data_IF_516982550607
#
_entry.id   IF_516982550607
#
_cell.length_a   1.000
_cell.length_b   1.000
_cell.length_c   1.000
_cell.angle_alpha   90.00
_cell.angle_beta   90.00
_cell.angle_gamma   90.00
#
_symmetry.space_group_name_H-M   'P 1'
#
loop_
_entity.id
_entity.type
_entity.pdbx_description
1 polymer ?
#
# COMPACT_ATOMS: atom_id res chain seq x y z
N UNK A 1 -14.80 -1.95 -29.83
CA UNK A 1 -14.17 -1.34 -28.22
C UNK A 1 -15.30 -0.76 -27.46
N UNK A 2 -15.52 -0.89 -26.41
CA UNK A 2 -16.48 0.12 -25.40
C UNK A 2 -16.12 1.64 -25.84
N UNK A 3 -17.05 2.35 -25.16
CA UNK A 3 -16.93 3.74 -25.01
C UNK A 3 -16.03 3.80 -23.90
N UNK A 4 -15.97 2.92 -22.64
CA UNK A 4 -15.02 2.95 -21.93
C UNK A 4 -13.73 3.07 -21.95
N UNK A 5 -13.63 1.83 -22.96
CA UNK A 5 -12.10 1.86 -23.58
C UNK A 5 -11.58 2.87 -24.14
N UNK A 6 -12.28 3.24 -25.00
CA UNK A 6 -11.80 4.78 -25.93
C UNK A 6 -11.64 6.12 -24.95
N UNK A 7 -12.33 6.21 -23.61
CA UNK A 7 -11.98 7.04 -23.40
C UNK A 7 -10.86 6.96 -22.07
N UNK A 8 -10.89 5.84 -21.41
CA UNK A 8 -9.76 5.55 -21.08
C UNK A 8 -8.51 5.32 -22.33
N UNK A 9 -8.15 4.94 -23.23
CA UNK A 9 -6.88 5.16 -24.10
C UNK A 9 -6.60 6.99 -24.32
N UNK A 10 -7.45 7.63 -24.32
CA UNK A 10 -7.73 9.56 -24.71
C UNK A 10 -7.16 10.02 -23.55
N UNK A 11 -7.20 9.37 -22.39
CA UNK A 11 -6.77 9.83 -21.01
C UNK A 11 -5.06 9.22 -20.92
N UNK A 12 -4.71 7.71 -21.07
CA UNK A 12 -3.58 7.88 -21.23
C UNK A 12 -3.06 8.19 -22.22
N UNK A 13 -2.97 8.91 -23.27
CA UNK A 13 -2.27 9.28 -24.39
C UNK A 13 -2.04 10.51 -23.51
N UNK A 14 -3.51 11.65 -23.33
CA UNK A 14 -3.12 12.52 -22.86
C UNK A 14 -2.10 12.84 -21.88
N UNK A 15 -2.10 11.70 -20.58
CA UNK A 15 -1.13 11.86 -19.76
C UNK A 15 -0.20 11.73 -20.05
N UNK A 16 0.33 10.74 -21.44
CA UNK A 16 2.10 10.86 -21.49
C UNK A 16 2.40 11.88 -22.31
N UNK A 17 1.42 12.69 -23.46
CA UNK A 17 1.78 14.01 -23.63
C UNK A 17 2.30 15.44 -22.52
N UNK A 18 1.81 15.15 -21.68
CA UNK A 18 1.89 16.08 -20.78
C UNK A 18 1.77 15.80 -19.12
N UNK A 19 3.34 15.09 -19.09
CA UNK A 19 4.03 14.97 -17.78
C UNK A 19 4.04 15.71 -16.66
N UNK A 20 4.81 17.17 -17.70
CA UNK A 20 5.14 17.85 -16.72
C UNK A 20 3.85 19.55 -16.64
N UNK A 21 2.62 18.62 -16.68
CA UNK A 21 1.43 19.57 -16.63
C UNK A 21 1.51 20.41 -15.11
N UNK A 22 1.46 21.43 -15.41
CA UNK A 22 0.94 22.25 -13.77
C UNK A 22 0.21 21.38 -13.03
N UNK A 23 0.04 21.19 -12.00
CA UNK A 23 -0.94 21.23 -10.79
C UNK A 23 -2.05 21.62 -11.37
N UNK A 24 -3.51 21.16 -11.28
CA UNK A 24 -4.76 21.79 -11.50
C UNK A 24 -4.84 22.90 -10.01
N UNK A 25 -5.41 23.97 -10.01
CA UNK A 25 -5.83 24.53 -8.72
C UNK A 25 -6.66 23.79 -8.05
N UNK A 26 -5.88 23.42 -6.56
CA UNK A 26 -6.70 23.06 -5.83
C UNK A 26 -5.98 21.41 -4.99
N UNK A 27 -5.45 21.61 -6.09
CA UNK A 27 -4.44 20.00 -6.07
C UNK A 27 -3.62 20.16 -4.22
N UNK A 28 -3.55 19.25 -3.81
CA UNK A 28 -3.17 19.11 -2.47
C UNK A 28 -1.45 18.26 -2.29
N UNK A 29 -0.41 19.00 -2.98
CA UNK A 29 0.35 18.39 -2.10
C UNK A 29 0.75 17.93 -0.97
N UNK A 30 0.70 16.59 -0.85
CA UNK A 30 1.20 16.03 0.39
C UNK A 30 2.29 15.31 -0.16
N UNK A 31 3.15 15.80 0.77
CA UNK A 31 4.42 14.97 0.87
C UNK A 31 4.10 13.59 1.85
N UNK A 32 4.41 12.87 1.52
CA UNK A 32 3.91 11.64 1.92
C UNK A 32 3.56 11.33 3.43
N UNK A 33 3.05 10.29 3.45
CA UNK A 33 2.84 9.95 4.88
C UNK A 33 3.72 10.38 5.92
N UNK A 34 2.87 10.52 7.34
CA UNK A 34 3.75 11.30 8.64
C UNK A 34 4.43 10.27 8.86
N UNK A 35 5.54 10.82 9.66
CA UNK A 35 6.77 9.83 10.41
C UNK A 35 6.11 8.60 10.99
N UNK A 36 5.80 7.68 10.01
CA UNK A 36 5.63 6.09 10.70
C UNK A 36 7.18 5.91 11.61
N UNK A 37 6.42 5.71 13.21
CA UNK A 37 7.73 4.97 14.00
C UNK A 37 8.11 3.43 13.88
N UNK A 38 9.14 3.09 13.64
CA UNK A 38 9.89 1.55 13.95
C UNK A 38 9.52 0.60 14.16
N UNK A 39 8.87 -0.29 14.75
CA UNK A 39 9.50 -1.34 15.68
C UNK A 39 9.94 -2.18 15.39
N UNK A 40 11.35 -3.08 15.80
CA UNK A 40 12.03 -3.91 15.47
C UNK A 40 11.49 -5.30 16.17
N UNK A 41 10.76 -6.17 15.46
CA UNK A 41 10.90 -7.88 16.17
C UNK A 41 12.17 -9.05 15.61
N UNK A 42 12.31 -9.18 16.69
CA UNK A 42 13.70 -10.51 16.30
C UNK A 42 12.94 -11.39 16.51
N UNK A 43 12.90 -12.38 15.13
CA UNK A 43 12.24 -13.81 14.72
C UNK A 43 13.46 -14.55 14.62
N UNK A 44 13.51 -15.90 15.37
CA UNK A 44 14.72 -16.64 14.56
C UNK A 44 14.21 -16.89 12.83
N UNK A 45 14.34 -17.65 12.73
CA UNK A 45 14.59 -17.74 10.89
C UNK A 45 13.69 -18.94 10.90
N UNK A 46 13.05 -19.58 11.92
CA UNK A 46 12.19 -20.40 11.40
C UNK A 46 10.73 -19.84 11.97
N UNK A 47 10.82 -18.89 12.21
CA UNK A 47 9.67 -18.01 12.78
C UNK A 47 9.10 -17.14 11.58
N UNK A 48 10.57 -16.49 11.48
CA UNK A 48 10.22 -15.95 10.35
C UNK A 48 9.77 -16.51 9.05
N UNK A 49 10.50 -17.33 8.48
CA UNK A 49 9.44 -18.33 7.86
C UNK A 49 7.76 -19.08 7.87
N UNK A 50 7.79 -19.49 9.09
CA UNK A 50 6.62 -19.57 9.59
C UNK A 50 5.55 -18.23 9.05
N UNK A 51 6.00 -17.14 9.23
CA UNK A 51 4.86 -15.71 9.20
C UNK A 51 5.14 -15.54 7.78
N UNK A 52 6.21 -15.67 6.87
CA UNK A 52 6.45 -15.14 5.47
C UNK A 52 5.32 -16.05 4.61
N UNK A 53 5.17 -17.35 5.28
CA UNK A 53 4.32 -18.25 4.89
C UNK A 53 2.55 -18.16 4.88
N UNK A 54 2.49 -17.62 5.97
CA UNK A 54 0.61 -17.35 6.28
C UNK A 54 0.94 -15.92 5.43
N UNK A 55 1.78 -14.72 5.55
CA UNK A 55 1.68 -13.45 4.54
C UNK A 55 1.59 -14.23 3.09
N UNK A 56 1.74 -15.16 2.60
CA UNK A 56 1.88 -15.50 0.90
C UNK A 56 0.83 -16.19 1.25
N UNK A 57 -0.15 -17.01 1.96
CA UNK A 57 -1.36 -17.52 1.84
C UNK A 57 -2.13 -16.35 2.02
N UNK A 58 -1.92 -15.49 2.73
CA UNK A 58 -3.10 -14.12 2.95
C UNK A 58 -2.79 -13.41 1.97
N UNK A 59 -2.10 -13.14 0.75
CA UNK A 59 -1.56 -12.29 -0.16
C UNK A 59 -1.40 -11.07 0.36
N UNK A 60 -0.87 -11.04 1.15
CA UNK A 60 -0.22 -9.83 2.33
C UNK A 60 1.15 -9.57 2.64
N UNK A 61 1.71 -8.19 1.99
CA UNK A 61 3.08 -8.16 2.65
C UNK A 61 3.36 -8.62 4.27
N UNK A 62 4.26 -9.06 4.56
CA UNK A 62 4.84 -9.68 5.80
C UNK A 62 4.66 -8.90 7.14
N UNK A 63 4.51 -7.19 6.76
CA UNK A 63 4.82 -6.24 7.65
C UNK A 63 3.43 -6.05 7.61
N UNK A 64 1.99 -5.76 6.70
CA UNK A 64 1.12 -5.88 6.90
C UNK A 64 0.27 -6.81 7.58
N UNK A 65 0.30 -8.06 7.61
CA UNK A 65 0.16 -9.36 8.39
C UNK A 65 0.35 -9.04 10.16
N UNK A 66 1.50 -8.92 10.29
CA UNK A 66 2.03 -8.93 11.34
C UNK A 66 1.31 -7.39 12.18
N UNK A 67 1.33 -6.23 11.61
CA UNK A 67 0.63 -5.69 12.09
C UNK A 67 -0.70 -5.41 12.32
N UNK A 68 -1.43 -6.24 11.60
CA UNK A 68 -2.78 -6.50 12.07
C UNK A 68 -3.25 -7.52 13.09
N UNK A 69 -2.14 -8.82 13.30
CA UNK A 69 -2.07 -9.47 14.51
C UNK A 69 -1.75 -8.29 15.56
N UNK A 70 -1.17 -7.42 15.57
CA UNK A 70 -0.72 -6.32 17.00
C UNK A 70 -2.07 -5.46 17.33
N UNK A 71 -2.47 -5.14 16.22
CA UNK A 71 -4.03 -4.43 16.02
C UNK A 71 -5.32 -4.92 16.82
N UNK A 72 -5.39 -6.41 16.19
CA UNK A 72 -6.45 -7.32 17.00
C UNK A 72 -6.07 -7.35 18.20
N UNK A 73 -4.63 -7.16 18.77
CA UNK A 73 -4.31 -7.71 20.31
C UNK A 73 -4.61 -6.34 21.18
N UNK A 74 -4.08 -5.09 20.74
CA UNK A 74 -4.73 -4.03 21.24
C UNK A 74 -6.01 -3.81 21.70
N UNK A 75 -6.80 -3.93 20.70
CA UNK A 75 -8.42 -4.26 20.80
C UNK A 75 -9.53 -5.06 21.22
N UNK A 76 -8.74 -6.18 22.04
CA UNK A 76 -8.91 -7.50 22.95
C UNK A 76 -8.97 -6.29 24.41
N UNK A 77 -10.30 -5.86 25.13
CA UNK A 77 -10.24 -5.90 26.13
C UNK A 77 -9.96 -7.14 27.22
N UNK A 78 -9.27 -6.70 27.78
CA UNK A 78 -8.90 -7.42 29.22
C UNK A 78 -10.13 -8.34 29.48
#
# INVERSE_FOLDING_TARGET
>A
MSELDDVLRCEAEHAEQNKDAPSVPGTKVTRGHDRVRVLQVRLNEDELAAVAGLAEAAKLPVSTLVRSWILERIQEPE
#
